data_IF_651951377176
#
_entry.id   IF_651951377176
#
_cell.length_a   1.000
_cell.length_b   1.000
_cell.length_c   1.000
_cell.angle_alpha   90.00
_cell.angle_beta   90.00
_cell.angle_gamma   90.00
#
_symmetry.space_group_name_H-M   'P 1'
#
loop_
_entity.id
_entity.type
_entity.pdbx_description
1 polymer ?
#
# COMPACT_ATOMS: atom_id res chain seq x y z
N UNK A 1 4.25 12.70 -0.82
CA UNK A 1 4.09 11.51 -0.74
C UNK A 1 2.61 11.59 -0.11
N UNK A 2 1.63 10.86 -0.57
CA UNK A 2 -0.12 10.43 -0.16
C UNK A 2 -0.81 8.97 0.05
N UNK A 3 -1.11 9.40 1.12
CA UNK A 3 -1.63 7.33 1.12
C UNK A 3 -3.05 7.62 1.86
N UNK A 4 -4.01 7.07 0.39
CA UNK A 4 -5.70 7.06 1.37
C UNK A 4 -5.87 6.55 2.57
N UNK A 5 -7.22 5.93 2.64
CA UNK A 5 -7.94 5.40 3.53
C UNK A 5 -7.99 3.90 2.93
N UNK A 6 -7.56 3.28 4.09
CA UNK A 6 -7.97 1.92 4.24
C UNK A 6 -6.69 0.97 3.55
N UNK A 7 -5.85 1.64 3.23
CA UNK A 7 -4.55 0.82 2.33
C UNK A 7 -4.00 -0.03 3.37
N UNK A 8 -3.29 -1.31 3.03
CA UNK A 8 -2.90 -2.35 3.48
C UNK A 8 -1.59 -2.05 3.02
N UNK A 9 -0.23 -1.84 4.30
CA UNK A 9 1.21 -2.13 3.61
C UNK A 9 1.72 -3.25 4.20
N UNK A 10 2.72 -3.60 3.54
CA UNK A 10 2.78 -4.95 4.00
C UNK A 10 4.36 -4.76 5.01
N UNK A 11 4.92 -5.53 5.64
CA UNK A 11 6.04 -5.50 5.93
C UNK A 11 7.30 -5.01 5.06
N UNK A 12 8.10 -4.16 5.57
CA UNK A 12 9.52 -4.28 4.96
C UNK A 12 8.87 -3.60 3.86
N UNK A 13 7.63 -3.06 3.28
CA UNK A 13 7.53 -2.22 1.97
C UNK A 13 7.96 -0.98 1.90
N UNK A 14 8.32 -0.39 0.93
CA UNK A 14 9.14 0.73 1.00
C UNK A 14 8.10 1.56 -0.04
N UNK A 15 7.90 2.85 1.07
CA UNK A 15 6.69 3.79 -0.43
C UNK A 15 7.99 5.47 -0.57
N UNK A 16 7.88 5.43 -1.87
CA UNK A 16 9.23 6.41 -2.01
C UNK A 16 8.45 8.01 -1.94
N UNK A 17 9.24 9.51 -2.11
CA UNK A 17 8.31 10.35 -1.97
C UNK A 17 7.96 10.27 -3.19
N UNK A 18 6.37 11.50 -3.38
CA UNK A 18 6.26 12.24 -4.72
C UNK A 18 5.04 10.78 -4.63
N UNK A 19 4.62 9.68 -4.18
CA UNK A 19 4.36 8.32 -4.99
C UNK A 19 2.41 8.75 -4.00
N UNK A 20 1.71 8.27 -5.05
CA UNK A 20 -0.07 8.25 -4.83
C UNK A 20 -0.42 7.18 -4.51
N UNK A 21 -0.67 6.91 -3.32
CA UNK A 21 -1.27 4.97 -2.91
C UNK A 21 -3.24 5.69 -2.70
N UNK A 22 -3.81 5.29 -3.75
CA UNK A 22 -5.46 5.13 -3.84
C UNK A 22 -5.98 4.51 -2.48
N UNK A 23 -7.33 4.72 -2.19
CA UNK A 23 -7.92 4.35 -1.16
C UNK A 23 -8.37 2.84 -1.51
N UNK A 24 -7.74 1.90 -0.43
CA UNK A 24 -8.17 0.23 -0.48
C UNK A 24 -7.18 -0.25 -1.08
N UNK A 25 -5.94 0.19 -1.40
CA UNK A 25 -4.87 -0.11 -1.96
C UNK A 25 -4.70 -1.43 -1.11
N UNK A 26 -3.29 -2.24 -1.47
CA UNK A 26 -2.43 -3.28 -0.71
C UNK A 26 -1.06 -3.21 -1.40
N UNK A 27 0.11 -2.88 -0.59
CA UNK A 27 1.43 -3.05 -1.02
C UNK A 27 1.85 -3.83 -0.31
N UNK A 28 2.33 -4.94 -1.30
CA UNK A 28 2.66 -6.39 -0.95
C UNK A 28 3.88 -5.88 0.32
N UNK A 29 4.27 -7.01 0.75
CA UNK A 29 5.34 -7.05 1.79
C UNK A 29 6.93 -7.05 0.77
N UNK A 30 7.81 -6.49 1.67
CA UNK A 30 8.78 -6.25 0.70
C UNK A 30 8.59 -5.11 -0.45
N UNK A 31 7.94 -4.89 -1.04
CA UNK A 31 7.73 -4.23 -2.03
C UNK A 31 8.38 -2.77 -2.10
N UNK A 32 8.72 -2.27 -3.45
CA UNK A 32 9.51 -0.42 -3.42
C UNK A 32 8.32 0.03 -4.44
N UNK A 33 7.55 0.51 -3.93
CA UNK A 33 6.70 1.64 -4.90
C UNK A 33 7.56 2.97 -5.01
N UNK A 34 8.22 3.34 -6.23
CA UNK A 34 8.88 3.96 -6.75
C UNK A 34 8.83 5.68 -6.50
N UNK A 35 9.50 6.65 -6.54
CA UNK A 35 8.94 8.04 -6.78
C UNK A 35 7.92 8.01 -7.46
N UNK A 36 7.01 8.71 -7.40
CA UNK A 36 6.14 9.48 -8.52
C UNK A 36 5.08 8.62 -8.77
N UNK A 37 5.22 6.38 -8.37
CA UNK A 37 4.02 5.96 -8.47
C UNK A 37 3.45 6.40 -8.13
N UNK A 38 2.06 6.18 -9.05
CA UNK A 38 0.37 6.61 -8.39
C UNK A 38 -0.13 4.96 -8.54
N UNK A 39 -0.95 4.37 -7.40
CA UNK A 39 -1.38 3.34 -7.43
C UNK A 39 -2.84 3.38 -7.19
N UNK A 40 -3.67 3.22 -8.15
CA UNK A 40 -4.61 3.49 -8.52
C UNK A 40 -5.95 2.71 -6.98
N UNK A 41 -7.16 3.41 -6.95
CA UNK A 41 -7.83 2.60 -5.61
C UNK A 41 -7.80 1.30 -5.54
N UNK A 42 -8.50 0.24 -4.87
CA UNK A 42 -8.66 -1.07 -4.68
C UNK A 42 -7.73 -1.76 -5.55
N UNK A 43 -6.37 -1.21 -5.64
CA UNK A 43 -5.11 -2.66 -6.85
C UNK A 43 -4.17 -2.63 -5.58
N UNK A 44 -3.43 -3.76 -5.65
CA UNK A 44 -2.89 -4.41 -5.29
C UNK A 44 -1.28 -4.57 -6.15
N UNK A 45 -0.40 -4.22 -5.28
CA UNK A 45 0.67 -4.23 -6.71
C UNK A 45 1.90 -4.82 -5.32
N UNK A 46 3.17 -5.20 -6.05
CA UNK A 46 4.22 -5.86 -5.44
C UNK A 46 5.21 -6.52 -6.55
N UNK A 47 6.14 -6.20 -5.71
CA UNK A 47 7.51 -6.55 -6.71
C UNK A 47 8.67 -5.79 -6.45
N UNK A 48 9.78 -5.74 -6.78
CA UNK A 48 11.04 -4.35 -6.98
C UNK A 48 11.44 -4.34 -8.27
N UNK A 49 10.99 -3.23 -9.14
CA UNK A 49 10.14 -2.18 -8.39
C UNK A 49 8.86 -2.85 -8.46
N UNK A 50 7.96 -1.72 -7.77
CA UNK A 50 6.27 -2.43 -7.58
C UNK A 50 5.74 -2.16 -8.64
N UNK A 51 4.63 -3.20 -9.23
CA UNK A 51 4.12 -3.34 -10.48
C UNK A 51 2.75 -3.48 -9.91
N UNK A 52 1.64 -3.06 -11.04
CA UNK A 52 0.14 -3.10 -10.80
C UNK A 52 0.14 -5.06 -10.80
N UNK A 53 -0.51 -5.51 -9.95
CA UNK A 53 -0.41 -7.05 -10.41
C UNK A 53 -2.10 -7.46 -10.75
N UNK A 54 -2.94 -6.89 -9.73
CA UNK A 54 -4.71 -6.91 -10.01
C UNK A 54 -5.57 -6.22 -9.10
N UNK A 55 -6.66 -6.25 -9.58
CA UNK A 55 -7.56 -5.72 -8.13
C UNK A 55 -7.55 -6.18 -6.91
N UNK A 56 -8.06 -5.54 -5.81
CA UNK A 56 -8.14 -6.16 -4.55
C UNK A 56 -9.86 -6.58 -4.17
N UNK A 57 -9.84 -8.12 -3.86
CA UNK A 57 -11.06 -8.71 -4.10
C UNK A 57 -12.02 -7.92 -3.03
N UNK A 58 -13.12 -8.15 -2.73
CA UNK A 58 -14.26 -8.44 -1.91
C UNK A 58 -13.74 -9.06 -0.41
N UNK A 59 -13.50 -9.91 -0.79
CA UNK A 59 -13.30 -10.99 0.35
C UNK A 59 -11.41 -10.18 1.23
N UNK A 60 -10.96 -9.73 0.22
CA UNK A 60 -9.58 -8.95 0.96
C UNK A 60 -9.78 -7.46 1.46
N UNK A 61 -10.90 -6.88 0.76
CA UNK A 61 -11.45 -5.71 1.52
C UNK A 61 -12.02 -5.23 2.83
N UNK A 62 -12.77 -7.13 3.19
CA UNK A 62 -13.50 -7.18 4.69
C UNK A 62 -12.38 -7.52 5.06
N UNK A 63 -11.23 -8.14 5.43
CA UNK A 63 -10.09 -8.32 5.75
C UNK A 63 -9.46 -7.29 6.20
N UNK A 64 -9.24 -6.54 5.51
CA UNK A 64 -8.54 -5.07 5.65
C UNK A 64 -9.17 -4.30 6.40
N UNK A 65 -10.33 -4.06 6.28
CA UNK A 65 -11.36 -3.27 7.24
C UNK A 65 -11.35 -3.60 9.01
N UNK A 66 -10.52 -4.88 9.46
CA UNK A 66 -9.93 -4.97 10.66
C UNK A 66 -8.36 -4.62 10.99
N UNK A 67 -7.84 -5.24 9.91
CA UNK A 67 -6.52 -4.84 9.75
C UNK A 67 -5.80 -3.69 9.61
N UNK A 68 -6.43 -3.14 9.18
CA UNK A 68 -5.66 -1.92 8.11
C UNK A 68 -5.14 -0.46 9.42
N UNK A 69 -5.98 -0.11 11.06
CA UNK A 69 -5.61 0.84 11.39
C UNK A 69 -3.88 0.29 12.03
N UNK A 70 -3.73 -0.92 12.46
CA UNK A 70 -2.62 -1.48 12.32
C UNK A 70 -1.12 -1.55 11.05
N UNK A 71 -1.78 -2.05 10.81
CA UNK A 71 -0.53 -1.83 9.34
C UNK A 71 -0.08 -0.28 8.62
N UNK A 72 -1.21 0.21 8.69
CA UNK A 72 -1.21 2.39 8.76
C UNK A 72 -0.27 2.88 9.65
N UNK A 73 -0.38 2.46 10.62
CA UNK A 73 0.46 2.91 11.78
C UNK A 73 2.40 2.41 11.93
N UNK A 74 1.89 0.82 11.25
CA UNK A 74 3.16 0.39 10.99
C UNK A 74 4.15 1.25 9.85
N UNK A 75 3.27 1.21 8.85
CA UNK A 75 3.94 2.42 7.74
C UNK A 75 4.01 3.79 7.86
N UNK A 76 3.34 4.42 8.48
CA UNK A 76 4.16 5.89 9.02
C UNK A 76 5.18 5.65 9.59
N UNK A 77 5.59 4.82 10.46
CA UNK A 77 6.69 4.23 10.86
C UNK A 77 7.92 4.32 10.26
N UNK A 78 7.89 3.41 9.56
CA UNK A 78 8.64 3.26 8.35
C UNK A 78 8.95 4.21 7.82
N UNK A 79 7.81 5.87 6.91
CA UNK A 79 7.65 6.47 6.47
C UNK A 79 8.37 7.77 6.79
N UNK A 80 8.24 7.71 8.48
CA UNK A 80 9.04 9.29 8.60
C UNK A 80 10.77 8.68 9.12
N UNK A 81 11.10 7.96 8.53
CA UNK A 81 12.35 7.36 8.53
C UNK A 81 13.41 8.23 7.21
#
# INVERSE_FOLDING_TARGET
>A
MSIGDNVLIGMSATVLGGSTIGDGAVIAAGCVVRQGFDVPPNTLVAGVPAKIIREVSAAERAFMAHSVPHYIETAETYLSE
#
